data_IF_301530457532
#
_entry.id   IF_301530457532
#
_cell.length_a   1.000
_cell.length_b   1.000
_cell.length_c   1.000
_cell.angle_alpha   90.00
_cell.angle_beta   90.00
_cell.angle_gamma   90.00
#
_symmetry.space_group_name_H-M   'P 1'
#
loop_
_entity.id
_entity.type
_entity.pdbx_description
1 polymer ?
#
# COMPACT_ATOMS: atom_id res chain seq x y z
N UNK A 1 -4.78 -19.10 4.56
CA UNK A 1 -6.13 -19.55 4.52
C UNK A 1 -6.17 -18.87 2.51
N UNK A 2 -7.04 -18.92 2.24
CA UNK A 2 -7.69 -18.43 1.27
C UNK A 2 -8.79 -17.15 1.59
N UNK A 3 -7.51 -15.79 0.79
CA UNK A 3 -7.63 -14.40 0.98
C UNK A 3 -8.93 -13.89 0.43
N UNK A 4 -9.52 -14.40 0.53
CA UNK A 4 -11.12 -14.24 -0.61
C UNK A 4 -11.14 -13.31 -1.57
N UNK A 5 -9.89 -13.39 -2.06
CA UNK A 5 -9.56 -12.62 -3.50
C UNK A 5 -9.55 -13.61 -4.29
N UNK A 6 -10.23 -13.73 -5.42
CA UNK A 6 -10.32 -14.56 -6.85
C UNK A 6 -9.54 -13.61 -7.63
N UNK A 7 -8.72 -15.06 -8.58
CA UNK A 7 -7.58 -14.98 -9.07
C UNK A 7 -7.82 -15.50 -10.62
N UNK A 8 -8.06 -14.74 -11.44
CA UNK A 8 -8.60 -15.08 -12.92
C UNK A 8 -7.79 -16.22 -13.27
N UNK A 9 -8.01 -16.87 -14.30
CA UNK A 9 -6.98 -17.41 -15.28
C UNK A 9 -5.66 -16.73 -15.84
N UNK A 10 -4.82 -17.12 -15.50
CA UNK A 10 -3.52 -16.63 -15.89
C UNK A 10 -3.11 -14.77 -15.40
N UNK A 11 -3.77 -14.34 -14.32
CA UNK A 11 -3.69 -13.20 -13.77
C UNK A 11 -2.60 -13.24 -12.79
N UNK A 12 -1.39 -12.52 -12.27
CA UNK A 12 -0.08 -12.41 -11.32
C UNK A 12 -1.21 -12.07 -10.58
N UNK A 13 -0.68 -12.86 -9.31
CA UNK A 13 -0.77 -12.26 -7.53
C UNK A 13 -0.97 -11.15 -7.49
N UNK A 14 -1.69 -9.94 -6.93
CA UNK A 14 -1.68 -8.84 -7.20
C UNK A 14 -1.75 -7.69 -7.84
N UNK A 15 -2.18 -8.00 -9.61
CA UNK A 15 -2.13 -7.36 -10.22
C UNK A 15 -3.54 -6.85 -10.66
N UNK A 16 -3.66 -5.61 -10.85
CA UNK A 16 -5.05 -4.85 -11.26
C UNK A 16 -5.64 -5.70 -12.56
N UNK A 17 -6.99 -5.56 -12.18
CA UNK A 17 -8.21 -5.68 -11.14
C UNK A 17 -8.00 -6.57 -10.51
N UNK A 18 -8.58 -6.29 -8.96
CA UNK A 18 -8.55 -6.60 -7.86
C UNK A 18 -9.88 -7.70 -7.90
N UNK A 19 -10.00 -8.96 -7.80
CA UNK A 19 -11.62 -9.77 -8.02
C UNK A 19 -11.92 -10.24 -6.58
N UNK A 20 -13.18 -10.01 -6.69
CA UNK A 20 -14.11 -10.19 -5.11
C UNK A 20 -15.59 -11.10 -5.32
N UNK A 21 -15.67 -12.45 -5.04
CA UNK A 21 -16.62 -12.93 -5.14
C UNK A 21 -18.22 -12.34 -4.84
N UNK A 22 -19.13 -11.94 -6.52
CA UNK A 22 -20.19 -11.16 -6.44
C UNK A 22 -21.06 -11.73 -5.69
N UNK A 23 -21.06 -13.16 -5.08
CA UNK A 23 -22.23 -13.94 -4.65
C UNK A 23 -21.89 -13.84 -2.87
N UNK A 24 -22.94 -13.65 -2.13
CA UNK A 24 -23.03 -13.40 -0.64
C UNK A 24 -22.34 -14.66 0.11
N UNK A 25 -21.32 -14.92 0.65
CA UNK A 25 -20.86 -16.35 1.26
C UNK A 25 -22.25 -17.48 1.48
N UNK A 26 -22.42 -18.51 1.82
CA UNK A 26 -23.11 -18.80 2.31
C UNK A 26 -23.12 -19.63 3.84
N UNK A 27 -21.77 -19.19 4.22
CA UNK A 27 -21.52 -19.59 5.52
C UNK A 27 -21.19 -18.41 6.33
N UNK A 28 -21.27 -18.24 7.33
CA UNK A 28 -21.14 -16.50 8.16
C UNK A 28 -19.78 -16.43 8.24
N UNK A 29 -18.47 -17.02 8.93
CA UNK A 29 -17.11 -16.82 8.96
C UNK A 29 -16.68 -16.36 7.59
N UNK A 30 -17.27 -17.18 6.10
CA UNK A 30 -16.61 -17.20 4.99
C UNK A 30 -17.32 -15.64 4.69
N UNK A 31 -18.64 -15.22 5.12
CA UNK A 31 -19.08 -14.06 4.57
C UNK A 31 -18.21 -12.42 5.36
N UNK A 32 -18.12 -13.10 6.50
CA UNK A 32 -17.44 -11.41 7.33
C UNK A 32 -15.85 -11.60 6.69
N UNK A 33 -15.35 -12.53 6.42
CA UNK A 33 -13.87 -12.71 5.57
C UNK A 33 -14.34 -11.86 4.34
N UNK A 34 -15.27 -12.38 3.45
CA UNK A 34 -15.59 -11.51 2.13
C UNK A 34 -15.86 -9.85 2.16
N UNK A 35 -16.78 -9.64 3.75
CA UNK A 35 -16.71 -8.03 3.75
C UNK A 35 -15.56 -7.57 4.57
N UNK A 36 -14.79 -8.20 5.05
CA UNK A 36 -13.29 -7.57 5.07
C UNK A 36 -12.17 -7.56 4.40
N UNK A 37 -12.58 -8.28 3.62
CA UNK A 37 -12.00 -7.66 2.19
C UNK A 37 -12.18 -6.73 1.16
N UNK A 38 -13.78 -6.63 1.03
CA UNK A 38 -14.32 -5.46 0.42
C UNK A 38 -14.94 -4.14 0.93
N UNK A 39 -14.72 -4.16 2.35
CA UNK A 39 -15.11 -2.90 3.14
C UNK A 39 -13.22 -1.73 2.42
N UNK A 40 -12.38 -1.67 2.52
CA UNK A 40 -11.10 -1.07 1.73
C UNK A 40 -11.24 -0.64 0.68
N UNK A 41 -11.96 -1.89 -0.26
CA UNK A 41 -12.05 -1.70 -1.38
C UNK A 41 -13.22 -0.83 -1.69
N UNK A 42 -13.99 -0.71 -1.27
CA UNK A 42 -15.09 -0.41 -1.36
C UNK A 42 -15.00 1.50 -0.81
N UNK A 43 -14.02 1.99 -0.03
CA UNK A 43 -13.42 2.91 0.59
C UNK A 43 -12.69 3.34 -0.44
N UNK A 44 -11.76 3.11 -1.38
CA UNK A 44 -11.50 3.40 -2.54
C UNK A 44 -12.32 4.18 -3.78
N UNK A 45 -13.26 2.91 -3.78
CA UNK A 45 -14.32 3.29 -5.08
C UNK A 45 -15.01 4.61 -4.63
N UNK A 46 -15.39 4.86 -2.98
CA UNK A 46 -16.01 5.94 -2.52
C UNK A 46 -14.96 7.09 -2.78
N UNK A 47 -13.48 6.65 -2.40
CA UNK A 47 -12.37 7.90 -3.12
C UNK A 47 -12.39 8.46 -4.18
N UNK A 48 -13.15 7.14 -5.06
CA UNK A 48 -12.70 7.84 -6.54
C UNK A 48 -11.74 6.83 -7.17
N UNK A 49 -10.92 6.19 -6.60
CA UNK A 49 -9.90 5.67 -6.85
C UNK A 49 -9.61 4.06 -7.40
N UNK A 50 -10.74 3.66 -7.22
CA UNK A 50 -11.20 2.52 -8.01
C UNK A 50 -12.77 2.44 -8.29
N UNK A 51 -12.95 1.85 -9.56
CA UNK A 51 -14.28 1.36 -9.57
C UNK A 51 -14.65 -0.34 -9.93
N UNK A 52 -15.81 -0.26 -9.15
CA UNK A 52 -16.18 -1.71 -9.01
C UNK A 52 -17.43 -2.23 -10.03
N UNK A 53 -17.13 -3.00 -10.91
CA UNK A 53 -18.04 -3.32 -12.17
C UNK A 53 -18.10 -5.22 -11.60
N UNK A 54 -19.42 -5.48 -12.04
CA UNK A 54 -19.82 -6.88 -11.65
C UNK A 54 -19.40 -7.59 -13.04
N UNK A 55 -19.05 -8.43 -13.14
CA UNK A 55 -18.42 -9.51 -14.01
C UNK A 55 -18.42 -11.01 -14.21
N UNK A 56 -18.22 -11.74 -14.80
CA UNK A 56 -17.91 -13.26 -14.63
C UNK A 56 -16.40 -13.32 -15.14
N UNK A 57 -15.80 -14.30 -14.43
CA UNK A 57 -14.46 -14.71 -15.33
C UNK A 57 -14.06 -15.82 -14.92
N UNK A 58 -13.38 -16.38 -15.66
CA UNK A 58 -13.10 -17.93 -16.11
C UNK A 58 -11.62 -17.89 -14.73
N UNK A 59 -11.75 -18.92 -13.46
CA UNK A 59 -10.96 -19.20 -12.78
C UNK A 59 -10.00 -20.16 -13.37
N UNK A 60 -8.77 -19.93 -13.18
CA UNK A 60 -7.86 -20.58 -13.82
C UNK A 60 -7.63 -21.88 -13.01
N UNK A 61 -7.14 -22.97 -13.61
CA UNK A 61 -6.39 -24.29 -13.20
C UNK A 61 -5.36 -24.62 -11.85
N UNK A 62 -6.38 -24.66 -10.74
CA UNK A 62 -5.00 -24.43 -9.64
C UNK A 62 -5.22 -26.36 -9.01
N UNK A 63 -4.02 -26.42 -8.61
CA UNK A 63 -3.81 -27.77 -7.72
C UNK A 63 -5.22 -28.38 -6.99
N UNK A 64 -5.73 -27.33 -6.39
CA UNK A 64 -6.95 -27.20 -5.57
C UNK A 64 -8.82 -27.16 -6.38
N UNK A 65 -8.48 -26.34 -7.66
CA UNK A 65 -10.07 -26.43 -7.92
C UNK A 65 -9.98 -27.16 -9.42
N UNK A 66 -10.81 -28.35 -9.55
CA UNK A 66 -10.66 -29.03 -10.45
C UNK A 66 -11.41 -28.71 -11.39
N UNK A 67 -12.17 -27.64 -11.74
CA UNK A 67 -13.04 -27.12 -12.85
C UNK A 67 -13.03 -25.50 -12.61
N UNK A 68 -12.55 -24.78 -14.09
CA UNK A 68 -12.74 -23.74 -14.25
C UNK A 68 -13.93 -23.33 -14.89
N UNK A 69 -14.49 -23.22 -13.09
CA UNK A 69 -16.07 -22.11 -13.42
C UNK A 69 -16.13 -20.69 -14.13
N UNK A 70 -17.27 -20.43 -14.47
CA UNK A 70 -17.44 -19.26 -14.49
C UNK A 70 -18.02 -18.36 -13.29
N UNK A 71 -16.89 -17.79 -12.56
CA UNK A 71 -17.81 -17.17 -11.25
C UNK A 71 -18.15 -15.93 -11.52
N UNK A 72 -18.78 -15.36 -11.04
CA UNK A 72 -19.40 -14.36 -10.38
C UNK A 72 -18.26 -13.24 -9.87
N UNK A 73 -17.78 -12.07 -10.18
CA UNK A 73 -16.67 -11.30 -9.28
C UNK A 73 -17.72 -9.66 -9.45
N UNK A 74 -16.71 -9.24 -8.37
CA UNK A 74 -16.79 -7.59 -8.65
C UNK A 74 -15.34 -7.38 -9.03
N UNK A 75 -14.98 -6.67 -10.17
CA UNK A 75 -13.94 -6.42 -10.58
C UNK A 75 -13.78 -4.95 -10.10
N UNK A 76 -12.05 -4.59 -9.11
CA UNK A 76 -11.95 -3.34 -8.99
C UNK A 76 -11.02 -2.54 -10.33
N UNK A 77 -11.27 -1.95 -10.79
CA UNK A 77 -10.23 -1.20 -11.70
C UNK A 77 -9.55 0.26 -10.99
N UNK A 78 -8.95 0.92 -11.21
CA UNK A 78 -8.23 1.74 -11.51
C UNK A 78 -8.78 3.19 -12.44
N UNK A 79 -9.39 3.84 -11.53
CA UNK A 79 -9.96 5.08 -12.43
C UNK A 79 -8.78 5.95 -13.53
N UNK A 80 -8.88 7.29 -13.39
CA UNK A 80 -7.78 7.60 -13.79
C UNK A 80 -7.07 8.67 -12.71
N UNK A 81 -7.93 8.90 -12.02
CA UNK A 81 -7.16 9.35 -10.58
C UNK A 81 -6.53 8.10 -10.24
N UNK A 82 -7.26 7.44 -9.72
CA UNK A 82 -6.62 5.69 -9.17
C UNK A 82 -4.81 5.18 -9.94
N UNK A 83 -4.59 5.45 -11.16
CA UNK A 83 -3.57 5.24 -12.24
C UNK A 83 -2.72 6.66 -11.64
N UNK A 84 -3.07 7.76 -11.57
CA UNK A 84 -2.12 8.72 -11.10
C UNK A 84 -1.66 8.59 -9.48
N UNK A 85 -2.03 7.95 -8.81
CA UNK A 85 -1.98 7.97 -7.55
C UNK A 85 -1.48 6.44 -7.45
N UNK A 86 -1.45 5.64 -8.07
CA UNK A 86 -0.78 4.08 -8.15
C UNK A 86 0.94 4.54 -8.82
N UNK A 87 1.36 4.00 -8.06
CA UNK A 87 2.85 3.30 -8.84
C UNK A 87 3.26 1.78 -8.30
N UNK A 88 2.76 1.33 -10.06
CA UNK A 88 3.34 0.03 -10.47
C UNK A 88 4.80 -0.77 -10.02
N UNK A 89 5.29 0.66 -10.27
CA UNK A 89 6.52 0.26 -9.18
C UNK A 89 6.51 -0.17 -7.60
N UNK A 90 6.75 -1.28 -7.20
CA UNK A 90 6.86 -1.99 -6.34
C UNK A 90 8.80 -1.70 -6.18
N UNK A 91 8.89 -0.77 -5.45
CA UNK A 91 10.58 -0.43 -5.32
C UNK A 91 11.17 -1.93 -5.00
N UNK A 92 12.05 -2.20 -5.67
CA UNK A 92 13.04 -3.67 -5.33
C UNK A 92 13.89 -3.12 -4.32
N UNK A 93 13.17 -2.56 -3.64
CA UNK A 93 14.30 -2.22 -2.16
C UNK A 93 13.67 -2.97 -1.07
N UNK A 94 14.69 -4.41 -0.79
CA UNK A 94 14.37 -5.08 0.56
C UNK A 94 13.10 -6.11 0.81
N UNK A 95 13.83 -6.59 1.35
CA UNK A 95 12.65 -8.09 2.03
C UNK A 95 11.31 -8.08 2.23
N UNK A 96 10.32 -8.18 1.57
CA UNK A 96 9.15 -8.07 1.65
C UNK A 96 8.52 -7.22 0.05
N UNK A 97 8.79 -8.20 -0.80
CA UNK A 97 8.01 -7.54 -2.26
C UNK A 97 6.55 -6.23 -1.72
N UNK A 98 7.17 -5.28 -1.87
CA UNK A 98 5.91 -4.03 -1.43
C UNK A 98 4.84 -4.33 -3.11
N UNK A 99 3.07 -4.95 -2.38
CA UNK A 99 2.44 -4.83 -2.97
C UNK A 99 2.06 -3.53 -3.62
N UNK A 100 1.58 -3.81 -4.85
CA UNK A 100 1.34 -2.68 -5.32
C UNK A 100 0.76 -1.09 -4.52
N UNK A 101 0.99 0.00 -4.39
CA UNK A 101 0.79 0.74 -3.51
C UNK A 101 -0.15 2.16 -3.99
N UNK A 102 -1.04 2.98 -3.30
CA UNK A 102 -1.34 4.43 -3.61
C UNK A 102 -0.13 5.35 -2.78
N UNK A 103 0.33 5.70 -3.30
CA UNK A 103 1.17 6.99 -2.87
C UNK A 103 0.15 8.28 -2.56
N UNK A 104 0.02 8.54 -1.27
CA UNK A 104 -0.24 9.46 -0.72
C UNK A 104 0.16 10.80 -0.20
N UNK A 105 1.23 10.80 -0.11
CA UNK A 105 1.86 12.22 -0.12
C UNK A 105 3.23 11.89 0.20
N UNK A 106 4.21 13.01 0.49
CA UNK A 106 5.59 13.04 1.00
C UNK A 106 6.09 13.92 2.30
N UNK A 107 7.14 13.16 2.36
CA UNK A 107 7.61 13.14 3.38
C UNK A 107 8.63 14.46 3.48
N UNK A 108 8.13 15.52 4.42
CA UNK A 108 8.68 17.08 4.53
C UNK A 108 8.91 16.72 6.23
N UNK A 109 10.73 17.12 6.04
CA UNK A 109 11.41 17.26 7.47
C UNK A 109 10.71 18.58 7.97
N UNK A 110 10.62 18.77 9.49
CA UNK A 110 10.33 20.08 9.79
C UNK A 110 11.04 20.92 10.17
N UNK A 111 11.94 19.48 11.63
CA UNK A 111 12.93 20.10 12.31
C UNK A 111 14.19 18.98 12.56
N UNK A 112 15.37 19.49 12.79
CA UNK A 112 16.52 17.87 13.12
C UNK A 112 16.46 18.50 14.78
N UNK A 113 16.11 17.42 15.71
CA UNK A 113 16.05 17.60 16.78
C UNK A 113 17.11 17.15 18.07
N UNK A 114 17.60 16.33 17.55
CA UNK A 114 19.14 15.68 17.96
C UNK A 114 19.80 15.26 17.03
N UNK A 115 21.52 15.06 17.47
CA UNK A 115 22.14 14.36 16.18
C UNK A 115 23.56 13.73 17.76
N UNK A 116 23.59 12.31 17.05
CA UNK A 116 24.66 11.83 17.77
C UNK A 116 26.32 12.58 17.26
N UNK A 117 27.37 12.46 17.80
CA UNK A 117 28.81 12.73 17.54
C UNK A 117 29.19 11.72 16.66
N UNK A 118 29.31 12.15 15.60
CA UNK A 118 30.12 12.00 14.70
C UNK A 118 30.88 10.99 14.66
N UNK A 119 31.26 9.51 14.24
CA UNK A 119 32.03 8.58 14.81
C UNK A 119 32.76 7.67 13.38
N UNK A 120 33.73 7.37 13.12
CA UNK A 120 34.18 6.38 12.08
C UNK A 120 33.62 5.14 12.67
N UNK A 121 33.21 4.54 11.39
CA UNK A 121 32.59 2.82 11.38
C UNK A 121 33.04 2.67 9.79
N UNK A 122 33.75 1.68 10.30
CA UNK A 122 34.26 0.44 9.06
C UNK A 122 34.94 1.98 8.17
N UNK A 123 35.63 3.12 8.03
CA UNK A 123 36.08 3.93 7.50
C UNK A 123 35.35 5.07 6.46
N UNK A 124 33.72 4.90 7.43
CA UNK A 124 32.89 6.17 7.09
C UNK A 124 32.97 6.65 8.15
N UNK A 125 32.36 8.17 8.02
CA UNK A 125 32.16 8.70 8.89
C UNK A 125 30.81 8.98 9.67
N UNK A 126 30.07 8.28 10.83
CA UNK A 126 28.29 8.10 10.57
C UNK A 126 27.94 8.93 11.97
N UNK A 127 26.70 9.52 11.57
CA UNK A 127 25.94 10.26 12.57
C UNK A 127 24.60 9.51 12.48
N UNK A 128 24.04 9.57 13.48
CA UNK A 128 22.45 9.22 13.75
C UNK A 128 21.31 10.92 14.07
N UNK A 129 20.76 10.83 13.00
CA UNK A 129 19.94 12.30 13.54
C UNK A 129 18.74 12.19 13.78
N UNK A 130 18.46 12.55 14.77
CA UNK A 130 16.53 12.31 14.76
C UNK A 130 16.07 13.82 14.52
N UNK A 131 14.62 13.56 14.29
CA UNK A 131 14.51 14.88 13.02
C UNK A 131 12.30 14.64 13.37
N UNK A 132 11.90 15.35 13.38
CA UNK A 132 10.51 15.62 13.15
C UNK A 132 10.11 16.03 11.72
N UNK A 133 9.22 15.11 11.44
CA UNK A 133 8.89 15.21 9.70
C UNK A 133 7.22 15.14 9.65
N UNK A 134 6.59 15.80 8.67
CA UNK A 134 5.08 15.90 8.00
C UNK A 134 4.74 14.95 6.94
N UNK A 135 3.71 15.17 6.63
CA UNK A 135 3.51 14.44 5.46
C UNK A 135 2.56 15.51 4.53
N UNK A 136 3.23 15.93 3.74
CA UNK A 136 3.37 17.26 2.63
C UNK A 136 2.41 16.45 0.80
N UNK A 137 1.58 17.44 0.60
CA UNK A 137 0.72 17.03 -0.63
C UNK A 137 0.18 16.27 -0.77
N UNK A 138 -0.84 16.10 1.15
CA UNK A 138 -1.62 15.55 0.36
C UNK A 138 -3.03 14.93 0.24
N UNK A 139 -3.23 14.53 -0.73
CA UNK A 139 -4.70 14.18 -1.56
C UNK A 139 -5.92 14.33 -0.66
N UNK A 140 -6.98 15.03 -1.33
CA UNK A 140 -8.44 15.13 -1.09
C UNK A 140 -9.37 13.70 -0.30
N UNK A 141 -8.44 12.59 -1.30
CA UNK A 141 -9.18 11.21 -0.66
C UNK A 141 -8.77 10.60 0.57
N UNK A 142 -7.50 11.09 0.59
CA UNK A 142 -7.46 10.61 2.54
C UNK A 142 -7.27 11.05 3.56
N UNK A 143 -8.47 11.84 3.18
CA UNK A 143 -9.21 12.56 4.39
C UNK A 143 -10.48 12.17 4.56
N UNK A 144 -10.93 11.16 3.67
CA UNK A 144 -12.31 11.01 3.77
C UNK A 144 -12.40 9.78 4.73
N UNK A 145 -13.56 9.44 6.08
CA UNK A 145 -13.54 9.13 6.82
C UNK A 145 -13.98 7.75 6.62
N UNK A 146 -14.40 7.30 5.40
CA UNK A 146 -14.43 5.75 5.30
C UNK A 146 -12.79 5.29 4.88
N UNK A 147 -11.87 5.90 4.21
CA UNK A 147 -10.51 5.83 3.75
C UNK A 147 -9.59 5.79 5.08
N UNK A 148 -9.87 6.59 5.88
CA UNK A 148 -9.06 6.63 7.44
C UNK A 148 -9.60 5.45 8.16
N UNK A 149 -10.84 5.45 8.13
CA UNK A 149 -11.06 4.11 8.91
C UNK A 149 -10.86 2.66 8.49
N UNK A 150 -10.91 2.56 6.73
CA UNK A 150 -10.33 1.26 5.95
C UNK A 150 -8.66 1.34 6.51
N UNK A 151 -7.63 2.28 6.38
CA UNK A 151 -6.31 2.03 6.88
C UNK A 151 -6.21 2.94 7.84
N UNK A 152 -5.83 2.00 8.60
CA UNK A 152 -5.74 2.84 10.38
C UNK A 152 -3.84 3.13 10.22
N UNK A 153 -3.38 2.87 9.44
CA UNK A 153 -2.05 3.04 9.18
C UNK A 153 -1.84 4.34 8.28
N UNK A 154 -2.90 4.60 7.43
CA UNK A 154 -2.76 6.26 7.09
C UNK A 154 -3.42 7.16 7.16
N UNK A 155 -4.13 6.81 8.38
CA UNK A 155 -4.78 7.94 9.49
C UNK A 155 -3.64 8.13 10.61
N UNK A 156 -3.23 7.34 10.89
CA UNK A 156 -1.61 7.57 12.07
C UNK A 156 -0.67 8.26 10.94
N UNK A 157 -0.45 8.00 10.36
CA UNK A 157 0.54 8.46 9.08
C UNK A 157 -0.17 9.94 8.73
N UNK A 158 -1.04 10.52 8.60
CA UNK A 158 -1.87 12.00 8.39
C UNK A 158 -1.95 12.88 9.24
N UNK A 159 -2.11 12.67 10.78
CA UNK A 159 -2.62 12.99 11.98
C UNK A 159 -1.42 14.08 11.88
N UNK A 160 -0.45 14.24 11.48
CA UNK A 160 0.21 15.58 11.86
C UNK A 160 2.04 15.58 11.78
N UNK A 161 2.68 15.74 12.29
CA UNK A 161 3.85 15.67 12.79
C UNK A 161 4.67 14.36 13.51
N UNK A 162 5.78 14.05 13.19
CA UNK A 162 5.97 12.55 13.72
C UNK A 162 7.76 12.62 14.11
N UNK A 163 8.08 11.70 14.75
CA UNK A 163 9.46 11.61 14.78
C UNK A 163 9.93 10.80 14.30
N UNK A 164 11.69 11.07 13.62
CA UNK A 164 11.72 9.71 12.96
C UNK A 164 13.99 9.83 13.44
N UNK A 165 14.23 8.89 12.77
CA UNK A 165 15.97 8.76 13.25
C UNK A 165 15.86 7.91 11.47
N UNK A 166 17.52 8.67 11.70
CA UNK A 166 18.28 8.75 9.60
C UNK A 166 19.39 7.96 10.57
N UNK A 167 20.30 7.07 10.13
CA UNK A 167 21.94 7.35 9.75
C UNK A 167 22.39 8.17 8.56
N UNK A 168 23.37 8.67 9.11
CA UNK A 168 23.64 9.72 7.55
C UNK A 168 25.60 9.80 7.66
N UNK A 169 25.90 9.42 6.68
CA UNK A 169 27.48 9.24 6.45
C UNK A 169 27.65 10.33 5.68
N UNK A 170 29.28 10.89 6.15
CA UNK A 170 29.60 12.01 5.56
C UNK A 170 30.09 11.67 4.66
N UNK A 171 29.67 12.29 3.44
CA UNK A 171 30.90 11.93 1.83
C UNK A 171 31.12 13.38 1.46
N UNK A 172 32.10 13.08 0.58
CA UNK A 172 32.87 14.05 -0.22
C UNK A 172 31.62 15.45 -1.03
N UNK A 173 29.99 14.98 -0.67
CA UNK A 173 29.44 16.25 -1.23
C UNK A 173 28.45 16.55 -0.23
N UNK A 174 28.89 16.39 0.98
CA UNK A 174 28.52 16.02 2.12
C UNK A 174 27.42 15.09 3.46
N UNK A 175 26.47 15.14 3.95
CA UNK A 175 25.77 14.13 4.66
C UNK A 175 25.14 13.54 3.79
N UNK A 176 24.85 12.19 3.60
CA UNK A 176 24.23 11.71 2.73
C UNK A 176 23.08 10.68 4.12
N UNK A 177 21.67 9.92 3.76
CA UNK A 177 21.46 9.38 3.72
C UNK A 177 21.53 8.03 3.63
N UNK A 178 22.24 6.78 5.08
CA UNK A 178 22.83 5.39 4.66
C UNK A 178 22.36 4.82 3.36
N UNK A 179 21.86 4.65 2.70
CA UNK A 179 21.08 4.30 2.03
C UNK A 179 20.85 5.14 0.59
N UNK A 180 21.59 5.60 0.38
CA UNK A 180 21.63 6.88 -1.06
C UNK A 180 22.90 6.87 -0.99
N UNK A 181 23.89 5.98 -0.40
CA UNK A 181 25.43 5.62 -1.04
C UNK A 181 25.44 4.11 -1.31
#
# INVERSE_FOLDING_TARGET
MPDGTITAANQKHDAMPVYVEAAVAARPYAEENRQRHIAPLDALVDAGLLRSTRTEIEQGQGIFVSNGGKVAVLAYDLTDKGKAAFKDEADKSGFGGMQPRFCYGKPQVDEVTNFTQPADMMGMTLSQVSYTYHLADLPDWTKKAKVQAAFPALATNTAGTRDAKAAVVLTNDGWKHEKAI
#
